data_IF_846458517263
#
_entry.id   IF_846458517263
#
_cell.length_a   1.000
_cell.length_b   1.000
_cell.length_c   1.000
_cell.angle_alpha   90.00
_cell.angle_beta   90.00
_cell.angle_gamma   90.00
#
_symmetry.space_group_name_H-M   'P 1'
#
loop_
_entity.id
_entity.type
_entity.pdbx_description
1 polymer ?
#
# COMPACT_ATOMS: atom_id res chain seq x y z
N UNK A 1 14.70 0.58 3.62
CA UNK A 1 14.71 0.82 5.01
C UNK A 1 15.85 0.04 5.44
N UNK A 2 16.15 0.09 6.56
CA UNK A 2 17.13 -1.12 7.46
C UNK A 2 16.31 -2.37 7.55
N UNK A 3 16.63 -3.23 7.46
CA UNK A 3 16.02 -4.78 7.35
C UNK A 3 15.26 -5.03 9.08
N UNK A 4 16.43 -4.36 9.98
CA UNK A 4 15.78 -4.31 11.66
C UNK A 4 14.47 -3.62 12.06
N UNK A 5 13.94 -2.71 11.47
CA UNK A 5 13.09 -2.05 11.17
C UNK A 5 11.93 -2.83 10.61
N UNK A 6 12.31 -3.32 9.43
CA UNK A 6 11.14 -4.55 8.85
C UNK A 6 10.47 -5.29 9.66
N UNK A 7 11.66 -6.08 10.52
CA UNK A 7 11.35 -7.04 10.84
C UNK A 7 10.99 -6.87 12.69
N UNK A 8 11.17 -5.25 13.24
CA UNK A 8 10.61 -5.51 14.36
C UNK A 8 8.71 -4.61 13.84
N UNK A 9 9.00 -4.51 12.73
CA UNK A 9 7.06 -3.85 12.66
C UNK A 9 5.80 -4.71 12.27
N UNK A 10 5.21 -4.26 12.82
CA UNK A 10 3.96 -4.47 12.18
C UNK A 10 3.75 -4.30 10.53
N UNK A 11 4.01 -4.57 9.48
CA UNK A 11 4.57 -4.39 7.98
C UNK A 11 3.42 -4.77 7.23
N UNK A 12 2.24 -3.35 6.57
CA UNK A 12 1.39 -3.21 6.13
C UNK A 12 1.44 -2.84 4.55
N UNK A 13 1.49 -3.63 3.59
CA UNK A 13 1.60 -2.95 1.66
C UNK A 13 -0.26 -2.39 1.63
N UNK A 14 0.00 -1.81 0.21
CA UNK A 14 -0.74 -1.43 -0.53
C UNK A 14 -1.75 -3.33 -1.31
N UNK A 15 -0.55 -3.48 -1.89
CA UNK A 15 -0.45 -5.10 -2.57
C UNK A 15 0.21 -5.85 -2.59
N UNK A 16 0.19 -6.89 -2.22
CA UNK A 16 1.33 -8.00 -1.86
C UNK A 16 1.99 -8.64 -3.13
N UNK A 17 1.71 -9.11 -4.16
CA UNK A 17 2.43 -9.24 -4.98
C UNK A 17 3.41 -8.38 -5.72
N UNK A 18 2.58 -7.14 -5.95
CA UNK A 18 3.78 -6.04 -6.16
C UNK A 18 4.86 -5.64 -4.95
N UNK A 19 4.00 -5.62 -3.98
CA UNK A 19 5.29 -5.42 -2.54
C UNK A 19 6.37 -6.63 -3.05
N UNK A 20 6.36 -7.73 -3.72
CA UNK A 20 7.38 -8.79 -3.37
C UNK A 20 7.95 -8.91 -5.01
N UNK A 21 7.74 -7.79 -5.62
CA UNK A 21 8.67 -7.71 -6.90
C UNK A 21 9.44 -6.50 -6.79
N UNK A 22 9.22 -4.86 -6.26
CA UNK A 22 9.20 -3.35 -6.10
C UNK A 22 9.53 -3.20 -4.84
N UNK A 23 9.15 -3.66 -3.82
CA UNK A 23 9.33 -2.82 -2.62
C UNK A 23 11.13 -3.37 -1.98
N UNK A 24 12.34 -2.63 -2.85
CA UNK A 24 13.42 -3.83 -2.65
C UNK A 24 14.04 -3.24 -1.10
N UNK A 25 13.18 -2.66 -0.17
CA UNK A 25 13.30 -2.95 1.51
C UNK A 25 12.43 -4.03 1.95
N UNK A 26 12.09 -4.78 1.35
CA UNK A 26 11.45 -6.12 1.70
C UNK A 26 11.82 -7.48 0.53
N UNK A 27 11.96 -6.79 -0.76
CA UNK A 27 12.62 -7.89 -1.62
C UNK A 27 13.97 -8.25 -1.55
N UNK A 28 15.20 -7.12 -1.40
CA UNK A 28 16.74 -7.28 -1.05
C UNK A 28 16.64 -8.26 0.36
N UNK A 29 16.41 -8.05 1.42
CA UNK A 29 16.53 -8.94 2.49
C UNK A 29 15.69 -10.82 2.42
N UNK A 30 14.56 -9.93 1.71
CA UNK A 30 14.16 -11.71 1.30
C UNK A 30 14.66 -12.55 0.26
N UNK A 31 14.98 -11.89 -0.50
CA UNK A 31 16.22 -12.60 -1.23
C UNK A 31 17.60 -13.27 -0.95
N UNK A 32 17.77 -12.35 0.46
CA UNK A 32 19.25 -12.64 1.02
C UNK A 32 19.27 -13.32 2.30
N UNK A 33 17.47 -13.54 2.43
CA UNK A 33 17.33 -15.07 3.31
C UNK A 33 17.46 -14.40 4.94
N UNK A 34 17.01 -12.96 4.80
CA UNK A 34 17.52 -12.26 6.57
C UNK A 34 15.69 -11.87 6.77
N UNK A 35 14.87 -11.88 5.76
CA UNK A 35 13.48 -12.18 5.94
C UNK A 35 12.96 -12.72 4.78
N UNK A 36 11.78 -13.35 5.08
CA UNK A 36 10.30 -14.16 4.88
C UNK A 36 9.35 -13.24 4.42
N UNK A 37 8.44 -13.85 3.33
CA UNK A 37 7.67 -12.80 3.19
C UNK A 37 6.45 -12.74 4.05
N UNK A 38 6.51 -13.80 4.89
CA UNK A 38 5.47 -13.87 5.83
C UNK A 38 5.96 -12.45 6.79
N UNK A 39 6.61 -11.70 6.69
CA UNK A 39 7.00 -10.44 7.49
C UNK A 39 5.72 -9.24 7.04
N UNK A 40 5.54 -9.28 6.01
CA UNK A 40 3.48 -8.29 5.70
C UNK A 40 2.77 -9.20 6.41
N UNK A 41 2.29 -8.44 7.06
CA UNK A 41 1.26 -8.52 8.37
C UNK A 41 -0.04 -8.61 7.48
N UNK A 42 -0.36 -7.45 6.42
CA UNK A 42 -1.59 -7.33 6.16
C UNK A 42 -1.83 -7.03 4.80
N UNK A 43 -2.39 -6.60 3.53
CA UNK A 43 -2.90 -5.57 2.93
C UNK A 43 -3.29 -4.56 3.74
N UNK A 44 -3.42 -3.01 3.20
CA UNK A 44 -4.44 -1.79 3.46
C UNK A 44 -6.14 -2.24 3.57
N UNK A 45 -6.22 -2.88 2.07
CA UNK A 45 -7.32 -3.15 2.10
C UNK A 45 -8.19 -3.69 2.83
N UNK A 46 -7.27 -4.98 3.21
CA UNK A 46 -7.81 -5.94 4.72
C UNK A 46 -7.93 -4.96 6.00
N UNK A 47 -7.18 -4.29 6.04
CA UNK A 47 -7.34 -3.06 7.43
C UNK A 47 -8.55 -2.20 7.46
N UNK A 48 -8.62 -1.77 6.00
CA UNK A 48 -9.63 -0.31 5.99
C UNK A 48 -10.86 -1.82 5.98
N UNK A 49 -10.89 -2.57 5.49
CA UNK A 49 -11.76 -3.55 5.47
C UNK A 49 -12.43 -4.35 7.28
N UNK A 50 -11.38 -4.33 7.86
CA UNK A 50 -11.34 -5.02 9.46
C UNK A 50 -11.42 -6.72 9.17
N UNK A 51 -11.21 -6.81 8.23
CA UNK A 51 -10.41 -8.34 7.77
C UNK A 51 -9.00 -8.39 8.21
N UNK A 52 -7.96 -7.77 8.49
CA UNK A 52 -7.20 -7.81 9.28
C UNK A 52 -7.04 -6.68 10.50
N UNK A 53 -6.13 -6.53 11.94
CA UNK A 53 -6.73 -5.56 12.61
C UNK A 53 -5.34 -4.51 11.86
N UNK A 54 -5.46 -3.37 12.37
CA UNK A 54 -4.49 -2.61 12.13
C UNK A 54 -3.57 -2.47 13.07
N UNK A 55 -3.34 -1.27 13.91
CA UNK A 55 -2.60 -1.12 15.34
C UNK A 55 -3.19 -1.78 16.30
N UNK A 56 -2.39 -2.69 17.00
CA UNK A 56 -3.39 -3.37 17.85
C UNK A 56 -2.57 -3.05 19.87
N UNK A 57 -1.59 -2.20 19.63
CA UNK A 57 -1.23 -1.39 20.97
C UNK A 57 -0.51 -0.09 20.77
N UNK A 58 -0.35 0.85 21.57
CA UNK A 58 0.40 2.08 21.56
C UNK A 58 2.00 1.83 21.74
N UNK A 59 2.50 0.70 21.89
CA UNK A 59 3.90 0.44 22.09
C UNK A 59 4.03 -0.17 20.24
N UNK A 60 3.47 -0.24 20.12
CA UNK A 60 3.81 -1.54 18.56
C UNK A 60 4.10 -0.77 17.75
N UNK A 61 5.14 -0.86 16.97
CA UNK A 61 6.06 -0.55 15.64
C UNK A 61 4.90 -1.02 14.49
N UNK A 62 4.22 -0.01 13.52
CA UNK A 62 3.86 0.05 12.29
C UNK A 62 4.70 0.60 11.17
N UNK A 63 4.63 -0.02 10.35
CA UNK A 63 5.41 0.31 8.64
C UNK A 63 3.97 0.25 8.03
N UNK A 64 4.19 1.25 7.55
CA UNK A 64 3.25 1.24 5.96
C UNK A 64 4.20 1.15 4.67
N UNK A 65 4.24 0.07 3.74
CA UNK A 65 5.27 0.07 2.50
C UNK A 65 4.14 0.52 1.68
N UNK A 66 4.18 1.64 0.83
CA UNK A 66 3.69 2.34 -0.42
C UNK A 66 4.56 2.47 -1.29
N UNK A 67 4.14 1.57 -2.58
CA UNK A 67 4.73 1.50 -3.76
C UNK A 67 3.61 1.94 -5.10
N UNK A 68 2.60 2.51 -4.59
CA UNK A 68 1.58 2.89 -5.91
C UNK A 68 0.86 1.35 -6.38
N UNK A 69 -0.39 1.48 -6.49
CA UNK A 69 -1.42 0.82 -7.29
C UNK A 69 -2.27 1.32 -8.52
N UNK A 70 -2.18 0.99 -9.34
CA UNK A 70 -2.67 1.93 -10.53
C UNK A 70 -4.55 1.82 -10.56
N UNK A 71 -4.62 0.81 -9.52
CA UNK A 71 -6.20 1.31 -9.12
C UNK A 71 -6.79 2.23 -8.14
N UNK A 72 -5.69 2.87 -7.20
CA UNK A 72 -5.54 3.97 -6.53
C UNK A 72 -5.81 5.19 -7.28
N UNK A 73 -5.05 5.25 -8.34
CA UNK A 73 -5.53 6.65 -9.07
C UNK A 73 -6.49 6.46 -10.36
N UNK A 74 -7.02 5.24 -10.60
CA UNK A 74 -8.16 5.07 -11.18
C UNK A 74 -9.16 5.70 -10.37
N UNK A 75 -9.41 4.87 -9.53
CA UNK A 75 -10.63 5.26 -8.18
C UNK A 75 -10.78 6.83 -8.18
N UNK A 76 -9.66 7.33 -7.81
CA UNK A 76 -9.81 8.95 -7.75
C UNK A 76 -9.40 9.73 -8.92
N UNK A 77 -9.45 9.37 -10.33
CA UNK A 77 -9.51 10.10 -11.04
C UNK A 77 -11.51 9.97 -11.52
N UNK A 78 -11.82 8.46 -11.16
CA UNK A 78 -13.31 8.62 -11.52
C UNK A 78 -13.69 9.67 -10.59
N UNK A 79 -13.57 9.75 -9.32
CA UNK A 79 -14.00 10.09 -7.90
C UNK A 79 -13.95 12.30 -8.50
N UNK A 80 -12.80 12.46 -9.21
CA UNK A 80 -12.77 13.64 -9.24
C UNK A 80 -13.38 14.12 -10.98
N UNK A 81 -13.58 13.19 -11.75
CA UNK A 81 -14.06 13.31 -12.80
C UNK A 81 -15.68 13.70 -12.71
N UNK A 82 -16.34 13.05 -12.21
CA UNK A 82 -17.79 13.09 -11.37
C UNK A 82 -17.96 14.16 -10.87
N UNK A 83 -17.38 14.49 -10.17
CA UNK A 83 -17.48 16.01 -9.32
C UNK A 83 -17.64 17.31 -10.57
N UNK A 84 -16.12 16.77 -11.57
CA UNK A 84 -15.66 18.05 -12.21
C UNK A 84 -17.12 18.36 -13.44
N UNK A 85 -17.22 16.65 -13.38
CA UNK A 85 -18.65 16.96 -14.23
C UNK A 85 -20.15 17.56 -13.56
N UNK A 86 -20.43 17.29 -12.30
CA UNK A 86 -21.35 18.00 -11.39
C UNK A 86 -21.22 19.47 -11.42
N UNK A 87 -19.50 19.90 -11.71
CA UNK A 87 -19.65 21.60 -11.49
C UNK A 87 -19.69 22.15 -12.36
N UNK A 88 -19.78 21.45 -14.19
CA UNK A 88 -19.21 21.47 -14.90
C UNK A 88 -17.87 22.70 -14.80
N UNK A 89 -16.87 21.98 -14.89
CA UNK A 89 -15.49 22.23 -14.51
C UNK A 89 -14.83 21.00 -15.86
N UNK A 90 -13.66 22.18 -16.46
CA UNK A 90 -13.07 20.93 -17.56
C UNK A 90 -13.16 21.43 -18.50
N UNK A 91 -12.64 20.64 -20.00
CA UNK A 91 -12.40 21.14 -21.73
C UNK A 91 -12.60 19.87 -21.99
N UNK A 92 -13.54 19.80 -22.67
CA UNK A 92 -14.29 18.79 -23.64
C UNK A 92 -13.03 19.27 -25.14
N UNK A 93 -12.23 17.85 -25.01
CA UNK A 93 -11.38 17.55 -26.50
C UNK A 93 -11.67 16.40 -26.86
N UNK A 94 -11.71 16.86 -28.01
CA UNK A 94 -12.34 16.17 -29.64
C UNK A 94 -11.49 14.86 -29.98
N UNK A 95 -11.35 13.07 -29.54
CA UNK A 95 -9.95 12.97 -30.18
C UNK A 95 -10.24 12.84 -31.50
#
# INVERSE_FOLDING_TARGET
MPTELVRAARVVVEYRPQALEEAGDLVVPITAGELIADVIAAELGEVVTRRAPGRTSPDQVTLFKSIGVAIEDVALAAFVYEKAAARDTGVLVKL
#
